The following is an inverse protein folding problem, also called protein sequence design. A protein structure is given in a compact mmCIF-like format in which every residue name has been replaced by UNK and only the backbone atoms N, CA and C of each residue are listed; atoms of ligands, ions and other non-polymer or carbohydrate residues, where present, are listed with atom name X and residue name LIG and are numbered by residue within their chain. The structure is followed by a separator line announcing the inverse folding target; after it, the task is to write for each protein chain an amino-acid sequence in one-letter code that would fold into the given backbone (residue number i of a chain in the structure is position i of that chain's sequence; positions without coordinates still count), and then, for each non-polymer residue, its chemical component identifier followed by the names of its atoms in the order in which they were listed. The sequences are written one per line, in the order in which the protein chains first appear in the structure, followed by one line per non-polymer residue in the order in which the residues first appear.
data_IF_976506514861
#
_entry.id   IF_976506514861
#
_cell.length_a   1.000
_cell.length_b   1.000
_cell.length_c   1.000
_cell.angle_alpha   90.00
_cell.angle_beta   90.00
_cell.angle_gamma   90.00
#
_symmetry.space_group_name_H-M   'P 1'
#
loop_
_entity.id
_entity.type
_entity.pdbx_description
1 polymer ?
#
# COMPACT_ATOMS: atom_id res chain seq x y z
N UNK A 1 15.65 3.32 10.71
CA UNK A 1 15.09 2.96 11.73
C UNK A 1 13.31 3.65 11.53
N UNK A 2 12.57 3.10 10.78
CA UNK A 2 11.10 3.73 10.68
C UNK A 2 10.47 4.43 11.78
N UNK A 3 10.09 5.14 11.78
CA UNK A 3 9.29 5.85 12.68
C UNK A 3 7.59 5.85 12.80
N UNK A 4 7.46 6.04 11.33
CA UNK A 4 5.79 6.28 11.27
C UNK A 4 5.42 6.15 9.96
N UNK A 5 4.63 5.45 9.50
CA UNK A 5 3.77 5.34 8.42
C UNK A 5 2.54 5.58 8.04
N UNK A 6 2.37 6.51 7.19
CA UNK A 6 0.85 7.21 7.01
C UNK A 6 0.42 6.43 5.55
N UNK A 7 -0.69 5.80 5.56
CA UNK A 7 -1.15 5.77 4.10
C UNK A 7 -2.69 6.80 4.14
N UNK A 8 -3.14 7.17 2.56
CA UNK A 8 -4.20 7.79 2.21
C UNK A 8 -4.38 7.81 0.84
N UNK A 9 -5.91 7.98 0.46
CA UNK A 9 -6.20 7.68 -0.69
C UNK A 9 -5.98 9.46 -1.51
N UNK A 10 -5.99 9.07 -2.45
CA UNK A 10 -5.48 10.10 -3.49
C UNK A 10 -6.33 9.89 -4.50
N UNK A 11 -5.89 10.80 -6.24
CA UNK A 11 -6.48 10.65 -6.94
C UNK A 11 -5.60 10.86 -8.21
N UNK A 12 -5.25 9.44 -8.88
CA UNK A 12 -4.51 9.37 -10.25
C UNK A 12 -5.01 10.49 -11.08
N UNK A 13 -4.16 10.67 -12.10
CA UNK A 13 -4.22 11.69 -13.77
C UNK A 13 -5.41 11.02 -14.27
N UNK A 14 -6.13 10.20 -14.02
CA UNK A 14 -7.13 9.58 -14.62
C UNK A 14 -8.95 10.15 -13.80
N UNK A 15 -8.48 10.51 -12.35
CA UNK A 15 -9.75 11.03 -11.44
C UNK A 15 -10.07 9.65 -10.49
N UNK A 16 -9.61 8.51 -10.77
CA UNK A 16 -9.64 7.47 -9.99
C UNK A 16 -8.55 7.53 -8.25
N UNK A 17 -9.18 6.61 -7.43
CA UNK A 17 -8.63 6.60 -6.29
C UNK A 17 -7.49 5.66 -6.58
N UNK A 18 -5.93 6.02 -5.63
CA UNK A 18 -5.22 5.66 -5.41
C UNK A 18 -4.52 5.07 -4.17
N UNK A 19 -3.45 4.97 -3.64
CA UNK A 19 -2.82 4.74 -2.37
C UNK A 19 -2.01 5.62 -2.28
N UNK A 20 -1.19 6.40 -1.25
CA UNK A 20 -0.07 6.94 -1.36
C UNK A 20 -0.08 6.74 0.12
N UNK A 21 1.28 6.42 0.64
CA UNK A 21 2.20 5.94 1.86
C UNK A 21 3.01 6.97 1.77
N UNK A 22 3.57 7.29 3.23
CA UNK A 22 4.87 8.52 3.61
C UNK A 22 5.09 7.24 4.61
N UNK A 23 6.19 7.27 4.82
CA UNK A 23 7.51 6.69 5.64
C UNK A 23 8.42 7.76 6.08
N UNK A 24 8.41 7.53 7.65
CA UNK A 24 8.96 9.02 8.45
C UNK A 24 10.06 7.86 9.40
N UNK A 25 11.20 8.42 9.14
CA UNK A 25 12.61 7.94 9.70
C UNK A 25 13.03 8.99 11.01
N UNK A 26 13.43 7.72 12.08
CA UNK A 26 14.29 8.61 12.82
C UNK A 26 14.70 9.60 12.81
N UNK A 27 15.86 9.50 11.71
CA UNK A 27 16.89 10.70 11.37
C UNK A 27 16.24 11.76 10.93
N UNK A 28 14.56 11.88 10.58
CA UNK A 28 14.01 13.08 10.05
C UNK A 28 13.91 13.01 9.06
N UNK A 29 14.04 12.02 7.73
CA UNK A 29 14.20 11.71 6.44
C UNK A 29 12.44 11.09 6.36
N UNK A 30 11.89 11.46 5.40
CA UNK A 30 10.52 11.27 4.67
C UNK A 30 10.82 10.87 3.18
N UNK A 31 10.15 9.77 3.08
CA UNK A 31 9.99 9.26 1.70
C UNK A 31 8.36 8.75 1.78
N UNK A 32 7.76 9.46 0.45
CA UNK A 32 6.75 9.19 -0.04
C UNK A 32 6.47 8.46 -1.41
N UNK A 33 5.86 7.51 -1.42
CA UNK A 33 5.36 6.89 -2.68
C UNK A 33 3.82 6.89 -3.21
N UNK A 34 3.24 6.82 -4.32
CA UNK A 34 2.17 6.68 -4.76
C UNK A 34 1.71 5.73 -5.63
N UNK A 35 1.17 4.47 -5.75
CA UNK A 35 0.82 3.62 -6.61
C UNK A 35 0.04 3.90 -7.76
N UNK A 36 0.76 3.91 -9.39
CA UNK A 36 -0.13 4.11 -10.18
C UNK A 36 -1.05 3.42 -10.19
N UNK A 37 -2.46 3.81 -10.32
CA UNK A 37 -3.63 2.29 -11.37
C UNK A 37 -3.35 2.20 -12.28
N UNK A 38 -2.81 1.00 -12.19
CA UNK A 38 -3.09 0.20 -13.89
C UNK A 38 -4.58 -0.38 -14.16
N UNK A 39 -4.84 -0.19 -15.23
CA UNK A 39 -6.18 -0.56 -15.92
C UNK A 39 -5.70 -2.27 -16.09
N UNK A 40 -5.23 -2.83 -15.53
CA UNK A 40 -4.73 -4.09 -15.42
C UNK A 40 -5.92 -5.35 -15.91
N UNK A 41 -5.79 -6.06 -16.86
CA UNK A 41 -6.39 -7.14 -17.42
C UNK A 41 -5.22 -8.24 -17.04
N UNK A 42 -4.27 -8.26 -16.39
CA UNK A 42 -3.30 -9.21 -16.24
C UNK A 42 -3.84 -10.20 -15.23
N UNK A 43 -4.11 -11.39 -15.77
CA UNK A 43 -4.17 -12.57 -14.73
C UNK A 43 -3.03 -13.09 -13.73
N UNK A 44 -2.16 -12.54 -13.51
CA UNK A 44 -0.96 -12.71 -12.85
C UNK A 44 -0.25 -11.44 -12.64
N UNK A 45 -0.91 -10.32 -12.24
CA UNK A 45 -0.61 -8.75 -11.44
C UNK A 45 -1.45 -9.14 -10.54
N UNK A 46 -0.31 -8.71 -9.65
CA UNK A 46 -0.59 -8.29 -8.23
C UNK A 46 -2.10 -7.61 -8.49
N UNK A 47 -3.25 -7.90 -7.40
CA UNK A 47 -4.39 -7.06 -7.85
C UNK A 47 -4.51 -5.73 -6.30
N UNK A 48 -5.07 -5.04 -7.42
CA UNK A 48 -5.10 -3.75 -6.72
C UNK A 48 -6.64 -4.15 -5.69
N UNK A 49 -6.11 -3.98 -4.33
CA UNK A 49 -7.91 -3.74 -3.55
C UNK A 49 -8.54 -2.68 -3.66
N UNK A 50 -9.64 -2.73 -4.37
CA UNK A 50 -10.74 -1.98 -4.34
C UNK A 50 -11.60 -2.21 -3.10
N UNK A 51 -12.42 -0.77 -2.72
CA UNK A 51 -13.64 -0.77 -1.96
C UNK A 51 -14.83 -1.38 -2.28
N UNK A 52 -15.51 -1.71 -3.63
CA UNK A 52 -16.31 -2.05 -3.92
C UNK A 52 -17.60 -1.56 -3.57
N UNK A 53 -17.56 -0.46 -2.92
CA UNK A 53 -18.57 0.25 -2.65
C UNK A 53 -19.22 1.35 -3.99
N UNK A 54 -20.17 0.75 -4.50
CA UNK A 54 -20.71 1.63 -5.93
C UNK A 54 -20.93 2.74 -5.46
N UNK A 55 -21.09 3.77 -4.17
CA UNK A 55 -21.78 4.96 -3.72
C UNK A 55 -20.62 5.94 -3.67
N UNK A 56 -19.43 5.10 -3.67
CA UNK A 56 -17.53 5.90 -3.90
C UNK A 56 -16.73 5.44 -4.51
N UNK A 57 -16.80 6.73 -5.93
CA UNK A 57 -15.97 5.88 -7.17
C UNK A 57 -16.47 4.86 -7.91
N UNK A 58 -17.43 4.66 -7.87
CA UNK A 58 -18.14 3.51 -8.85
C UNK A 58 -17.87 1.98 -8.30
N UNK A 59 -17.06 2.14 -7.18
CA UNK A 59 -16.72 0.87 -5.90
C UNK A 59 -14.93 1.35 -6.44
N UNK A 60 -14.87 1.76 -7.20
CA UNK A 60 -13.07 2.07 -7.21
C UNK A 60 -12.38 2.61 -6.21
N UNK A 61 -12.82 3.07 -4.76
CA UNK A 61 -12.32 3.99 -4.36
C UNK A 61 -11.20 2.59 -3.11
N UNK A 62 -10.57 3.01 -2.81
CA UNK A 62 -9.07 2.04 -1.82
C UNK A 62 -8.94 2.30 -0.99
N UNK A 63 -10.13 2.59 0.62
CA UNK A 63 -9.71 2.91 1.44
C UNK A 63 -9.48 1.75 2.63
N UNK A 64 -10.00 0.16 2.02
CA UNK A 64 -9.74 -0.85 2.18
C UNK A 64 -8.07 -0.96 2.32
N UNK A 65 -7.19 -0.80 1.59
CA UNK A 65 -5.82 -0.46 1.24
C UNK A 65 -5.19 0.28 2.49
N UNK A 66 -6.12 1.17 2.15
CA UNK A 66 -5.50 2.57 3.22
C UNK A 66 -5.43 1.96 4.81
N UNK A 67 -6.66 1.30 5.21
CA UNK A 67 -6.74 0.45 6.53
C UNK A 67 -5.88 -0.58 6.66
N UNK A 68 -5.29 -1.29 5.55
CA UNK A 68 -4.54 -2.66 6.13
C UNK A 68 -3.14 -1.85 6.14
N UNK A 69 -2.43 -0.55 5.77
CA UNK A 69 -1.18 -0.45 5.65
C UNK A 69 -1.24 0.25 7.05
N UNK A 70 -2.13 1.11 7.37
CA UNK A 70 -1.73 1.87 8.91
C UNK A 70 -2.23 1.33 9.44
N UNK A 71 -2.99 -0.10 10.11
CA UNK A 71 -2.87 -0.86 10.78
C UNK A 71 -1.88 -1.93 10.68
N UNK A 72 -1.84 -2.44 10.20
CA UNK A 72 -1.31 -3.94 9.77
C UNK A 72 0.10 -3.64 9.09
N UNK A 73 0.45 -3.29 8.19
CA UNK A 73 2.12 -3.03 7.71
C UNK A 73 3.02 -1.82 8.64
N UNK A 74 1.93 -1.20 9.01
CA UNK A 74 2.70 0.15 10.00
C UNK A 74 2.91 -0.50 11.33
N UNK A 75 2.07 -1.45 11.73
CA UNK A 75 2.53 -1.92 13.53
C UNK A 75 3.94 -2.84 13.15
N UNK A 76 3.76 -3.49 11.88
CA UNK A 76 4.69 -4.82 11.41
C UNK A 76 6.14 -3.90 11.46
N UNK A 77 6.14 -3.04 10.44
CA UNK A 77 7.47 -2.04 9.90
C UNK A 77 8.13 -1.07 10.51
N UNK A 78 7.29 -0.73 11.75
CA UNK A 78 7.98 0.01 12.96
C UNK A 78 8.95 -0.58 13.41
N UNK A 79 10.08 0.37 13.76
CA UNK A 79 11.46 -0.06 14.41
C UNK A 79 12.32 -0.78 13.31
N UNK A 80 11.86 -1.17 12.16
CA UNK A 80 12.64 -1.76 11.35
C UNK A 80 13.70 -0.74 10.35
N UNK A 81 14.59 -1.33 10.08
CA UNK A 81 15.67 -0.61 9.47
C UNK A 81 15.11 -0.47 7.73
N UNK A 82 15.14 0.82 7.37
CA UNK A 82 14.74 1.29 6.27
C UNK A 82 15.78 0.66 5.24
N UNK A 83 16.91 0.72 5.18
CA UNK A 83 18.08 0.62 4.31
C UNK A 83 17.63 -1.30 4.09
N UNK A 84 17.51 -1.85 4.92
CA UNK A 84 17.27 -3.25 4.84
C UNK A 84 16.13 -3.76 3.74
N UNK A 85 15.79 -3.53 2.47
CA UNK A 85 15.15 -3.04 1.18
C UNK A 85 14.27 -4.64 1.31
N UNK A 86 15.22 -5.50 1.19
CA UNK A 86 14.96 -7.02 0.95
C UNK A 86 14.07 -8.08 2.11
N UNK A 87 14.70 -7.54 3.90
CA UNK A 87 14.02 -7.89 4.60
C UNK A 87 12.57 -7.31 4.71
N UNK A 88 12.50 -6.06 4.13
CA UNK A 88 11.13 -5.32 4.66
C UNK A 88 10.04 -5.96 3.14
N UNK A 89 10.79 -6.33 2.32
CA UNK A 89 9.81 -6.83 1.25
C UNK A 89 9.62 -8.44 1.30
N UNK A 90 10.72 -8.82 2.20
CA UNK A 90 10.23 -10.56 2.54
C UNK A 90 8.93 -10.28 3.39
N UNK A 91 9.60 -9.21 4.54
CA UNK A 91 8.24 -9.49 5.64
C UNK A 91 7.08 -8.88 5.11
N UNK A 92 6.60 -8.17 3.85
CA UNK A 92 5.63 -8.29 3.02
C UNK A 92 4.74 -9.09 2.60
N UNK A 93 5.97 -9.77 1.61
CA UNK A 93 5.14 -10.96 1.12
C UNK A 93 4.81 -12.14 1.73
N UNK A 94 5.47 -12.09 3.24
CA UNK A 94 5.15 -13.25 4.36
C UNK A 94 3.45 -12.75 4.81
N UNK A 95 3.40 -11.47 5.12
CA UNK A 95 2.40 -10.52 5.71
C UNK A 95 1.44 -10.51 4.84
N UNK A 96 1.19 -10.69 3.49
CA UNK A 96 0.12 -10.74 2.23
C UNK A 96 -0.18 -12.52 2.26
N UNK A 97 0.57 -13.23 2.35
CA UNK A 97 0.79 -14.89 2.66
C UNK A 97 0.02 -15.43 1.31
N UNK A 98 0.20 -14.83 0.03
CA UNK A 98 -0.89 -15.32 -1.12
C UNK A 98 0.34 -15.20 -2.07
N UNK A 99 0.05 -16.34 -3.18
CA UNK A 99 1.25 -15.52 -4.47
C UNK A 99 1.24 -14.38 -4.86
N UNK A 100 -0.06 -13.68 -5.24
CA UNK A 100 -0.35 -12.87 -5.91
C UNK A 100 -0.84 -11.44 -5.45
N UNK A 101 0.16 -11.44 -4.03
CA UNK A 101 -0.11 -9.72 -3.13
C UNK A 101 -1.57 -9.77 -2.97
N UNK A 102 -2.82 -10.52 -2.99
CA UNK A 102 -4.19 -10.50 -3.23
C UNK A 102 -4.80 -10.00 -1.95
N UNK A 103 -4.42 -10.53 -0.73
CA UNK A 103 -5.00 -10.27 0.73
C UNK A 103 -4.44 -8.14 0.98
N UNK A 104 -3.01 -7.84 0.33
CA UNK A 104 -2.56 -6.89 1.32
C UNK A 104 -2.67 -5.59 -0.22
N UNK A 105 -3.18 -6.36 -1.25
CA UNK A 105 -3.29 -5.01 -2.90
C UNK A 105 -1.89 -5.35 -3.16
N UNK A 106 -1.94 -5.40 -3.99
CA UNK A 106 -0.01 -5.44 -5.11
C UNK A 106 -0.45 -4.24 -5.69
N UNK A 107 1.05 -3.03 -5.37
CA UNK A 107 1.84 -2.37 -6.00
C UNK A 107 3.00 -1.94 -5.87
#
# INVERSE_FOLDING_TARGET
KIKKIIAREILDSRGFPTVETEVHLNSGFIGIASVPSGSSTGTYESLELRDDDKLRFLGKGVLKSVDIINKKISRILINEDSLNQNYIDNLMIKLDGTKNKSKLGGG
#
